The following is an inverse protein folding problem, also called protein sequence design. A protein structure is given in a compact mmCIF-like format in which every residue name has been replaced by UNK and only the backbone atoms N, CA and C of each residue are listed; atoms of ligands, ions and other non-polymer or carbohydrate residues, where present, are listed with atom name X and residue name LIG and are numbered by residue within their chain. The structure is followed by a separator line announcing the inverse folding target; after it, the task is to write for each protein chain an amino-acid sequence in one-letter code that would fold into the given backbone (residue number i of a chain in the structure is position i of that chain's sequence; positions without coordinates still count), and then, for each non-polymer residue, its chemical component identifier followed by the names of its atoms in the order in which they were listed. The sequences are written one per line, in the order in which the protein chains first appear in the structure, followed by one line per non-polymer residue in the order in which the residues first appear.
data_IF_124416193922
#
_entry.id   IF_124416193922
#
_cell.length_a   1.000
_cell.length_b   1.000
_cell.length_c   1.000
_cell.angle_alpha   90.00
_cell.angle_beta   90.00
_cell.angle_gamma   90.00
#
_symmetry.space_group_name_H-M   'P 1'
#
loop_
_entity.id
_entity.type
_entity.pdbx_description
1 polymer ?
#
# COMPACT_ATOMS: atom_id res chain seq x y z
N UNK A 1 -12.74 -12.39 -13.21
CA UNK A 1 -12.67 -10.94 -13.93
C UNK A 1 -11.88 -9.51 -13.64
N UNK A 2 -11.06 -9.03 -14.27
CA UNK A 2 -9.80 -8.06 -14.14
C UNK A 2 -10.82 -6.80 -13.02
N UNK A 3 -10.46 -6.54 -11.74
CA UNK A 3 -11.25 -5.90 -10.85
C UNK A 3 -10.85 -4.53 -11.18
N UNK A 4 -12.04 -3.59 -11.97
CA UNK A 4 -11.31 -2.14 -12.45
C UNK A 4 -10.89 -1.19 -10.66
N UNK A 5 -9.95 -1.11 -10.66
CA UNK A 5 -9.34 -0.49 -9.69
C UNK A 5 -9.23 1.30 -9.50
N UNK A 6 -10.44 1.86 -8.82
CA UNK A 6 -10.44 2.90 -8.77
C UNK A 6 -9.17 3.81 -8.18
N UNK A 7 -8.44 4.56 -8.69
CA UNK A 7 -7.48 5.66 -7.61
C UNK A 7 -8.12 6.76 -7.32
N UNK A 8 -9.21 7.04 -7.42
CA UNK A 8 -9.65 8.01 -6.68
C UNK A 8 -8.83 9.60 -7.17
N UNK A 9 -8.20 9.52 -8.59
CA UNK A 9 -7.34 10.71 -8.82
C UNK A 9 -7.43 11.14 -10.48
N UNK A 10 -6.64 12.36 -10.74
CA UNK A 10 -6.37 12.55 -12.08
C UNK A 10 -5.26 11.83 -12.54
N UNK A 11 -5.32 11.69 -13.88
CA UNK A 11 -4.36 11.71 -15.05
C UNK A 11 -3.08 12.10 -15.01
N UNK A 12 -3.67 13.23 -14.34
CA UNK A 12 -2.30 14.52 -13.98
C UNK A 12 -1.44 14.17 -12.73
N UNK A 13 -2.41 13.43 -12.11
CA UNK A 13 -1.56 13.59 -10.28
C UNK A 13 -1.20 12.06 -10.34
N UNK A 14 -1.47 11.34 -11.15
CA UNK A 14 -0.85 9.77 -11.70
C UNK A 14 0.47 10.12 -12.30
N UNK A 15 0.58 10.74 -13.13
CA UNK A 15 1.79 10.85 -14.26
C UNK A 15 2.17 11.45 -13.11
N UNK A 16 2.28 12.40 -12.64
CA UNK A 16 3.08 13.48 -11.79
C UNK A 16 3.79 11.95 -10.32
N UNK A 17 2.84 11.15 -9.99
CA UNK A 17 3.53 10.41 -9.26
C UNK A 17 4.57 9.37 -9.77
N UNK A 18 4.22 8.90 -10.98
CA UNK A 18 4.94 8.08 -11.90
C UNK A 18 6.36 8.52 -11.79
N UNK A 19 5.94 9.99 -12.29
CA UNK A 19 7.36 10.40 -12.66
C UNK A 19 8.19 10.62 -11.17
N UNK A 20 7.55 10.83 -9.83
CA UNK A 20 9.03 10.80 -8.68
C UNK A 20 8.90 9.22 -8.59
N UNK A 21 9.31 8.46 -9.20
CA UNK A 21 8.92 6.71 -9.05
C UNK A 21 8.16 6.11 -8.17
N UNK A 22 6.91 6.43 -7.83
CA UNK A 22 5.86 5.99 -7.48
C UNK A 22 5.11 4.98 -7.97
N UNK A 23 4.25 4.28 -7.39
CA UNK A 23 3.76 3.38 -7.80
C UNK A 23 1.94 3.19 -7.20
N UNK A 24 1.43 4.00 -8.27
CA UNK A 24 -0.41 4.25 -7.29
C UNK A 24 -1.20 3.17 -7.77
N UNK A 25 -1.00 2.40 -8.38
CA UNK A 25 -1.44 1.20 -8.79
C UNK A 25 -1.03 0.42 -7.30
N UNK A 26 -0.29 -0.09 -7.12
CA UNK A 26 0.31 -0.75 -6.06
C UNK A 26 0.49 -0.53 -5.02
N UNK A 27 0.26 0.94 -4.76
CA UNK A 27 -0.52 1.52 -3.24
C UNK A 27 -1.71 1.32 -3.32
N UNK A 28 -2.49 1.36 -4.31
CA UNK A 28 -3.83 1.12 -3.60
C UNK A 28 -4.10 -0.28 -3.54
N UNK A 29 -3.66 -1.30 -4.42
CA UNK A 29 -3.78 -2.58 -3.95
C UNK A 29 -3.34 -2.99 -2.68
N UNK A 30 -2.35 -2.31 -1.93
CA UNK A 30 -1.72 -2.47 -0.89
C UNK A 30 -2.47 -2.01 0.32
N UNK A 31 -3.04 -1.18 0.10
CA UNK A 31 -4.05 -0.07 1.25
C UNK A 31 -5.29 -0.97 0.97
N UNK A 32 -5.53 -1.54 -0.28
CA UNK A 32 -6.72 -2.56 0.15
C UNK A 32 -6.39 -3.55 0.92
N UNK A 33 -5.25 -4.15 0.59
CA UNK A 33 -5.11 -5.52 1.50
C UNK A 33 -4.82 -5.59 2.73
N UNK A 34 -4.15 -4.36 3.37
CA UNK A 34 -4.33 -3.10 4.85
C UNK A 34 -5.25 -3.42 5.19
N UNK A 35 -6.66 -2.66 4.13
CA UNK A 35 -7.90 -2.70 5.12
C UNK A 35 -8.61 -3.77 5.31
N UNK A 36 -8.57 -4.57 4.53
CA UNK A 36 -9.16 -6.36 4.19
C UNK A 36 -8.30 -7.00 5.43
N UNK A 37 -7.56 -6.31 5.93
CA UNK A 37 -6.78 -6.89 7.10
C UNK A 37 -6.80 -6.78 8.13
N UNK A 38 -7.92 -5.73 8.50
CA UNK A 38 -8.26 -5.04 9.63
C UNK A 38 -7.64 -3.58 10.03
N UNK A 39 -7.04 -3.35 8.84
CA UNK A 39 -6.25 -1.38 9.28
C UNK A 39 -7.47 -1.00 9.16
N UNK A 40 -7.24 -0.25 9.84
CA UNK A 40 -8.37 1.29 9.85
C UNK A 40 -8.24 2.44 8.30
N UNK A 41 -8.91 2.42 8.02
CA UNK A 41 -8.73 2.79 6.20
C UNK A 41 -8.52 4.36 6.69
N UNK A 42 -7.98 5.04 7.93
CA UNK A 42 -7.48 6.36 7.92
C UNK A 42 -5.79 5.89 8.04
N UNK A 43 -5.50 4.93 8.59
CA UNK A 43 -3.91 4.58 8.52
C UNK A 43 -3.20 3.53 7.62
N UNK A 44 -4.21 3.00 6.69
CA UNK A 44 -3.53 1.97 6.12
C UNK A 44 -3.31 2.89 4.76
N UNK A 45 -3.61 4.20 4.44
CA UNK A 45 -2.76 5.17 3.12
C UNK A 45 -0.70 5.20 3.82
N UNK A 46 -0.95 5.88 5.22
CA UNK A 46 0.49 5.95 5.83
C UNK A 46 1.33 4.75 6.28
N UNK A 47 0.81 3.72 6.17
CA UNK A 47 1.52 2.33 6.32
C UNK A 47 1.51 1.81 4.98
N UNK A 48 0.97 2.05 4.14
CA UNK A 48 1.77 1.84 2.46
C UNK A 48 3.16 2.77 2.09
N UNK A 49 3.37 4.32 2.85
CA UNK A 49 4.04 4.87 2.46
C UNK A 49 5.26 3.99 3.17
N UNK A 50 5.17 4.30 4.37
CA UNK A 50 5.97 3.34 5.38
C UNK A 50 6.47 2.19 4.82
N UNK A 51 5.91 1.71 4.27
CA UNK A 51 5.97 0.07 4.12
C UNK A 51 7.08 -0.01 2.76
N UNK A 52 6.81 1.11 1.72
CA UNK A 52 7.65 1.47 0.50
C UNK A 52 9.04 2.04 0.96
N UNK A 53 8.78 2.68 2.03
CA UNK A 53 10.21 3.08 2.32
C UNK A 53 11.17 1.76 3.25
N UNK A 54 10.35 1.13 3.54
CA UNK A 54 10.82 -0.29 4.32
C UNK A 54 11.40 -1.27 2.96
N UNK A 55 11.16 -1.44 2.07
CA UNK A 55 10.77 -2.34 0.89
C UNK A 55 12.23 -2.40 0.32
N UNK A 56 13.48 -1.32 0.49
CA UNK A 56 14.52 -1.77 0.76
C UNK A 56 15.36 -2.81 0.84
N UNK A 57 14.56 -3.67 1.58
CA UNK A 57 14.97 -5.09 2.25
C UNK A 57 13.48 -6.02 2.15
N UNK A 58 13.66 -7.11 1.42
CA UNK A 58 12.48 -8.05 1.40
C UNK A 58 12.55 -8.67 2.60
N UNK A 59 13.51 -9.17 3.99
CA UNK A 59 13.33 -9.38 5.11
C UNK A 59 12.45 -8.50 6.21
N UNK A 60 12.61 -7.21 6.05
CA UNK A 60 11.81 -6.12 6.77
C UNK A 60 10.11 -6.47 6.31
N UNK A 61 9.86 -6.31 5.01
CA UNK A 61 8.43 -6.76 4.74
C UNK A 61 8.25 -7.99 4.83
N UNK A 62 8.43 -8.96 5.31
CA UNK A 62 8.35 -10.63 5.68
C UNK A 62 8.37 -10.14 7.89
N UNK A 63 9.47 -9.82 8.19
CA UNK A 63 9.02 -9.08 9.08
C UNK A 63 7.93 -8.65 9.78
N UNK A 64 7.54 -7.31 9.13
CA UNK A 64 6.19 -6.75 9.05
C UNK A 64 5.44 -7.38 9.03
N UNK A 65 4.87 -7.98 8.50
CA UNK A 65 3.84 -9.09 7.80
C UNK A 65 3.67 -9.83 8.85
N UNK A 66 4.45 -10.39 10.02
CA UNK A 66 4.74 -11.53 10.53
C UNK A 66 4.34 -10.61 11.78
N UNK A 67 4.73 -9.61 12.51
CA UNK A 67 4.48 -9.01 13.32
C UNK A 67 2.46 -8.42 13.30
N UNK A 68 2.40 -8.00 12.12
CA UNK A 68 1.10 -7.41 12.07
C UNK A 68 -0.17 -8.69 12.31
N UNK A 69 0.94 -9.81 11.71
CA UNK A 69 -0.47 -10.86 12.17
C UNK A 69 -0.62 -11.43 13.17
N UNK A 70 0.41 -11.27 14.28
CA UNK A 70 0.49 -11.90 15.88
C UNK A 70 -0.02 -10.37 16.32
N UNK A 71 -0.78 -9.39 15.82
CA UNK A 71 -1.28 -8.15 16.67
C UNK A 71 -2.70 -8.08 16.62
N UNK A 72 -2.64 -8.89 15.44
CA UNK A 72 -4.81 -9.21 14.96
C UNK A 72 -5.33 -10.45 15.77
N UNK A 73 -4.57 -11.13 15.74
CA UNK A 73 -4.67 -12.80 16.70
C UNK A 73 -5.25 -11.97 17.79
#
# INVERSE_FOLDING_TARGET
MPELLDLGMSDEEYLELIAQGRNPVQEQIRQRNLIRAGVSPKEAPQLVLFLEQLSGSAEQEALFKGVWRRVLD
#
